data_IF_751927546447
#
_entry.id   IF_751927546447
#
_cell.length_a   1.000
_cell.length_b   1.000
_cell.length_c   1.000
_cell.angle_alpha   90.00
_cell.angle_beta   90.00
_cell.angle_gamma   90.00
#
_symmetry.space_group_name_H-M   'P 1'
#
loop_
_entity.id
_entity.type
_entity.pdbx_description
1 polymer ?
#
# COMPACT_ATOMS: atom_id res chain seq x y z
N UNK A 1 -13.61 -12.59 6.69
CA UNK A 1 -12.70 -12.25 5.55
C UNK A 1 -11.38 -12.65 5.98
N UNK A 2 -10.34 -13.00 5.10
CA UNK A 2 -8.95 -12.87 4.91
C UNK A 2 -8.28 -12.13 4.28
N UNK A 3 -7.88 -11.09 4.55
CA UNK A 3 -7.54 -9.60 4.41
C UNK A 3 -5.63 -10.14 4.43
N UNK A 4 -5.08 -9.74 3.61
CA UNK A 4 -3.64 -9.73 3.37
C UNK A 4 -3.51 -8.15 3.21
N UNK A 5 -2.22 -7.88 4.46
CA UNK A 5 -2.18 -6.02 4.24
C UNK A 5 -0.76 -6.23 4.13
N UNK A 6 -0.13 -5.30 2.75
CA UNK A 6 1.06 -4.81 2.42
C UNK A 6 1.61 -3.49 3.60
N UNK A 7 2.54 -3.47 3.98
CA UNK A 7 3.49 -2.24 4.75
C UNK A 7 2.46 -2.31 6.48
N UNK A 8 2.43 -3.03 6.50
CA UNK A 8 1.45 -3.74 8.03
C UNK A 8 2.51 -3.09 9.16
N UNK A 9 3.73 -2.71 9.16
CA UNK A 9 4.73 -2.23 10.34
C UNK A 9 4.63 -0.84 10.39
N UNK A 10 3.79 -0.09 8.97
CA UNK A 10 3.70 1.61 8.89
C UNK A 10 2.75 1.91 9.76
N UNK A 11 2.94 3.34 10.06
CA UNK A 11 1.75 3.46 10.66
C UNK A 11 0.17 3.39 10.38
N UNK A 12 0.07 3.53 8.75
CA UNK A 12 -1.30 3.20 8.42
C UNK A 12 -1.35 1.79 8.62
N UNK A 13 -0.47 1.47 8.29
CA UNK A 13 -0.78 -0.54 7.68
C UNK A 13 -1.05 -1.06 9.18
N UNK A 14 -0.24 -0.61 10.04
CA UNK A 14 -0.59 -0.83 11.89
C UNK A 14 -1.96 -0.33 12.01
N UNK A 15 -2.44 0.57 12.15
CA UNK A 15 -3.86 1.18 12.42
C UNK A 15 -4.68 0.08 11.52
N UNK A 16 -4.84 0.18 10.68
CA UNK A 16 -5.64 -0.41 9.77
C UNK A 16 -5.42 -1.96 10.09
N UNK A 17 -4.72 -2.80 10.36
CA UNK A 17 -4.76 -4.09 10.70
C UNK A 17 -4.94 -4.08 11.92
N UNK A 18 -4.85 -2.99 13.54
CA UNK A 18 -5.79 -3.17 14.37
C UNK A 18 -7.42 -3.19 14.04
N UNK A 19 -7.80 -2.15 13.09
CA UNK A 19 -9.21 -2.02 13.46
C UNK A 19 -9.77 -3.32 12.11
N UNK A 20 -8.95 -4.49 11.11
CA UNK A 20 -9.63 -4.94 10.50
C UNK A 20 -9.59 -6.49 11.64
N UNK A 21 -8.48 -6.36 12.84
CA UNK A 21 -8.87 -7.55 14.12
C UNK A 21 -10.01 -7.50 14.63
N UNK A 22 -10.35 -5.79 15.14
CA UNK A 22 -11.66 -5.36 15.76
C UNK A 22 -12.96 -5.95 15.00
N UNK A 23 -12.92 -5.81 13.68
CA UNK A 23 -14.01 -6.00 12.88
C UNK A 23 -13.92 -7.74 12.42
N UNK A 24 -13.19 -8.74 13.15
CA UNK A 24 -12.91 -9.96 13.26
C UNK A 24 -12.47 -10.46 11.84
N UNK A 25 -11.53 -10.02 11.05
CA UNK A 25 -11.41 -10.62 10.05
C UNK A 25 -9.91 -11.38 10.13
N UNK A 26 -9.21 -12.15 9.01
CA UNK A 26 -8.03 -13.13 9.65
C UNK A 26 -7.32 -12.28 8.99
N UNK A 27 -6.17 -11.91 9.40
CA UNK A 27 -4.85 -11.00 8.92
C UNK A 27 -3.87 -11.70 8.65
N UNK A 28 -3.47 -11.56 7.17
CA UNK A 28 -2.05 -11.70 6.89
C UNK A 28 -1.14 -10.66 6.72
N UNK A 29 -0.25 -10.14 7.56
CA UNK A 29 -0.04 -8.71 7.67
C UNK A 29 1.91 -9.07 7.47
N UNK A 30 2.06 -8.57 5.92
CA UNK A 30 3.29 -8.14 5.72
C UNK A 30 4.04 -7.52 6.32
N UNK A 31 5.43 -7.54 6.39
CA UNK A 31 6.25 -6.62 6.65
C UNK A 31 7.91 -6.90 6.46
N UNK A 32 8.39 -5.95 6.26
CA UNK A 32 10.09 -6.07 5.93
C UNK A 32 10.97 -5.87 6.83
N UNK A 33 11.77 -4.96 7.43
CA UNK A 33 12.56 -4.47 8.49
C UNK A 33 11.73 -4.68 9.55
N UNK A 34 10.74 -4.30 10.36
CA UNK A 34 9.96 -3.73 11.44
C UNK A 34 9.07 -4.80 11.49
N UNK A 35 9.27 -5.74 12.63
CA UNK A 35 8.30 -6.53 13.35
C UNK A 35 7.01 -5.58 13.81
N UNK A 36 5.63 -6.47 13.21
CA UNK A 36 4.40 -5.47 13.87
C UNK A 36 4.30 -5.46 15.10
N UNK A 37 4.39 -4.80 16.15
CA UNK A 37 4.24 -4.91 17.57
C UNK A 37 2.68 -5.62 18.58
N UNK A 38 2.16 -6.08 18.11
CA UNK A 38 1.10 -7.06 18.58
C UNK A 38 1.18 -8.48 18.34
N UNK A 39 0.35 -9.31 18.95
CA UNK A 39 -0.25 -10.72 18.49
C UNK A 39 -1.41 -10.84 18.59
N UNK A 40 -2.14 -11.45 17.79
CA UNK A 40 -3.79 -11.53 17.88
C UNK A 40 -3.96 -13.10 17.44
N UNK A 41 -4.85 -13.68 17.55
CA UNK A 41 -5.13 -15.00 17.05
C UNK A 41 -5.45 -15.04 15.40
N UNK A 42 -5.64 -14.21 15.26
CA UNK A 42 -6.45 -13.89 13.61
C UNK A 42 -5.45 -13.05 13.24
N UNK A 43 -4.35 -12.92 13.82
CA UNK A 43 -2.89 -12.52 12.86
C UNK A 43 -2.22 -13.16 12.50
N UNK A 44 -1.33 -13.32 11.26
CA UNK A 44 0.02 -14.22 10.78
C UNK A 44 0.57 -12.65 10.68
N UNK A 45 1.72 -12.68 10.79
CA UNK A 45 2.75 -12.06 10.31
C UNK A 45 3.45 -12.27 9.75
N UNK A 46 4.52 -12.40 8.56
CA UNK A 46 5.13 -12.68 7.17
C UNK A 46 5.92 -11.67 7.26
N UNK A 47 7.36 -11.56 7.15
CA UNK A 47 8.83 -10.95 6.97
C UNK A 47 8.85 -11.72 5.46
N UNK A 48 8.20 -10.41 4.34
CA UNK A 48 8.97 -10.30 3.14
C UNK A 48 9.44 -8.95 2.49
N UNK A 49 10.10 -8.93 1.83
CA UNK A 49 10.44 -7.90 1.39
C UNK A 49 9.46 -7.60 -0.24
N UNK A 50 8.85 -6.99 -0.48
CA UNK A 50 7.51 -6.71 -1.38
C UNK A 50 8.92 -6.57 -2.65
N UNK A 51 9.60 -6.29 -2.87
CA UNK A 51 10.59 -6.06 -4.35
C UNK A 51 11.11 -7.39 -4.66
N UNK A 52 10.47 -8.64 -3.99
CA UNK A 52 10.97 -9.73 -4.66
C UNK A 52 9.39 -10.63 -5.01
N UNK A 53 9.22 -10.12 -6.13
CA UNK A 53 7.83 -10.25 -6.73
C UNK A 53 7.61 -11.96 -6.49
N UNK A 54 8.65 -12.27 -6.49
CA UNK A 54 8.54 -13.96 -7.09
C UNK A 54 7.71 -14.61 -5.37
N UNK A 55 8.51 -14.05 -4.43
CA UNK A 55 7.84 -14.38 -2.85
C UNK A 55 6.51 -13.93 -2.50
N UNK A 56 6.20 -12.44 -3.02
CA UNK A 56 5.33 -11.64 -3.04
C UNK A 56 4.17 -12.59 -3.61
N UNK A 57 4.27 -12.73 -4.86
CA UNK A 57 3.08 -13.56 -5.52
C UNK A 57 3.03 -14.87 -5.13
N UNK A 58 4.45 -15.65 -4.68
CA UNK A 58 3.89 -16.82 -3.77
C UNK A 58 2.94 -16.84 -2.93
N UNK A 59 3.26 -15.82 -1.77
CA UNK A 59 2.56 -15.75 -0.69
C UNK A 59 0.77 -15.18 -1.14
N UNK A 60 0.56 -14.34 -1.88
CA UNK A 60 -0.99 -14.25 -2.54
C UNK A 60 -1.32 -15.43 -2.88
N UNK A 61 -1.02 -15.77 -4.02
CA UNK A 61 -1.60 -17.08 -4.26
C UNK A 61 -1.47 -18.02 -3.39
N UNK A 62 -0.27 -18.69 -2.31
CA UNK A 62 -0.91 -19.44 -1.52
C UNK A 62 -1.69 -19.10 -0.32
N UNK A 63 -1.94 -17.61 -0.20
CA UNK A 63 -3.05 -17.30 0.98
C UNK A 63 -4.11 -17.32 0.72
N UNK A 64 -4.70 -16.94 -0.81
CA UNK A 64 -5.69 -16.54 -1.65
C UNK A 64 -6.49 -15.65 -0.52
N UNK A 65 -6.14 -14.74 -0.30
CA UNK A 65 -7.23 -13.17 0.17
C UNK A 65 -8.53 -13.24 -0.01
N UNK A 66 -9.02 -12.82 0.35
CA UNK A 66 -10.74 -12.33 -0.30
C UNK A 66 -10.42 -10.81 -0.47
N UNK A 67 -9.43 -9.98 0.24
CA UNK A 67 -8.73 -8.57 0.20
C UNK A 67 -7.52 -8.08 0.08
N UNK A 68 -6.78 -7.66 -1.05
CA UNK A 68 -5.89 -6.78 -0.19
C UNK A 68 -5.68 -5.67 -0.59
N UNK A 69 -5.16 -5.75 1.10
CA UNK A 69 -4.56 -3.97 1.27
C UNK A 69 -3.41 -3.28 0.98
N UNK A 70 -3.03 -2.80 -0.27
CA UNK A 70 -1.67 -2.31 -0.57
C UNK A 70 -1.43 -0.71 -0.14
N UNK A 71 -0.86 -1.08 1.15
CA UNK A 71 -0.05 0.38 1.69
C UNK A 71 1.32 0.42 1.38
N UNK A 72 2.20 -0.52 1.70
CA UNK A 72 3.47 -0.66 1.46
C UNK A 72 4.34 -0.07 0.24
N UNK A 73 5.33 1.13 0.33
CA UNK A 73 5.46 2.04 -0.94
C UNK A 73 6.76 2.93 0.01
N UNK A 74 7.59 3.30 -1.05
CA UNK A 74 8.32 4.23 -0.40
C UNK A 74 7.70 5.89 -0.33
N UNK A 75 7.87 5.42 1.43
CA UNK A 75 6.52 7.20 1.61
C UNK A 75 7.50 8.81 1.30
N UNK A 76 9.06 8.36 1.83
CA UNK A 76 10.27 9.36 1.33
C UNK A 76 9.75 10.01 -0.09
N UNK A 77 9.27 11.51 -0.10
CA UNK A 77 9.41 12.10 -1.28
C UNK A 77 10.62 13.04 -1.79
N UNK A 78 11.37 13.09 -0.67
CA UNK A 78 12.67 13.47 -1.38
C UNK A 78 13.48 12.35 -2.13
N UNK A 79 13.57 11.12 -1.13
CA UNK A 79 14.53 10.08 -1.91
C UNK A 79 13.85 9.47 -2.69
N UNK A 80 12.01 9.81 -3.45
CA UNK A 80 11.82 8.96 -4.62
C UNK A 80 12.28 10.04 -6.06
N UNK A 81 13.10 11.31 -5.48
CA UNK A 81 13.20 12.47 -6.60
C UNK A 81 15.04 11.62 -6.52
N UNK A 82 15.45 11.61 -5.95
CA UNK A 82 17.37 11.31 -5.71
C UNK A 82 17.17 10.03 -6.39
N UNK A 83 16.30 9.21 -5.99
CA UNK A 83 16.46 7.49 -6.67
C UNK A 83 15.47 6.95 -7.26
N UNK A 84 14.90 7.30 -8.02
CA UNK A 84 13.92 6.94 -9.11
C UNK A 84 14.20 5.62 -8.97
N UNK A 85 14.97 4.46 -9.27
CA UNK A 85 15.31 3.19 -9.38
C UNK A 85 14.83 2.86 -7.94
N UNK A 86 15.43 2.80 -7.13
CA UNK A 86 14.44 2.94 -5.42
C UNK A 86 13.39 3.15 -5.51
N UNK A 87 12.52 3.73 -6.04
CA UNK A 87 11.21 4.40 -6.04
C UNK A 87 10.19 3.21 -6.78
N UNK A 88 10.68 3.56 -8.05
CA UNK A 88 10.19 2.64 -8.83
C UNK A 88 10.31 1.04 -8.20
N UNK A 89 10.95 0.00 -7.84
CA UNK A 89 11.12 -0.75 -7.57
C UNK A 89 10.69 -1.10 -6.09
N UNK A 90 10.54 -0.27 -5.31
CA UNK A 90 10.01 -0.55 -4.08
C UNK A 90 8.25 -0.04 -4.17
N UNK A 91 7.99 0.85 -4.97
CA UNK A 91 6.11 1.10 -5.02
C UNK A 91 5.68 0.49 -6.13
N UNK A 92 6.17 1.36 -7.67
CA UNK A 92 5.56 0.76 -8.69
C UNK A 92 5.27 -0.49 -9.45
N UNK A 93 6.48 -1.29 -8.79
CA UNK A 93 6.53 -2.62 -9.34
C UNK A 93 6.01 -3.41 -8.56
N UNK A 94 5.90 -3.41 -7.43
CA UNK A 94 4.95 -4.31 -6.46
C UNK A 94 3.33 -4.24 -6.72
N UNK A 95 2.92 -2.95 -6.98
CA UNK A 95 1.69 -2.22 -7.21
C UNK A 95 1.05 -3.27 -8.30
N UNK A 96 2.16 -3.27 -9.59
CA UNK A 96 2.16 -3.98 -11.16
C UNK A 96 1.92 -5.31 -10.73
N UNK A 97 2.41 -5.92 -10.17
CA UNK A 97 2.51 -7.34 -9.72
C UNK A 97 1.28 -7.66 -9.03
N UNK A 98 0.89 -6.74 -7.70
CA UNK A 98 -0.56 -6.91 -7.24
C UNK A 98 -1.59 -7.11 -7.87
N UNK A 99 -1.72 -5.76 -9.17
CA UNK A 99 -2.61 -5.24 -9.96
C UNK A 99 -2.80 -6.74 -10.72
N UNK A 100 -1.61 -7.21 -11.32
CA UNK A 100 -1.70 -8.52 -12.38
C UNK A 100 -2.36 -9.55 -11.50
N UNK A 101 -2.68 -9.70 -10.57
CA UNK A 101 -2.64 -10.98 -9.60
C UNK A 101 -4.11 -11.24 -9.41
N UNK A 102 -4.66 -9.74 -8.91
CA UNK A 102 -6.08 -9.48 -8.61
C UNK A 102 -6.90 -10.07 -9.35
N UNK A 103 -6.84 -10.01 -11.06
CA UNK A 103 -8.02 -10.54 -11.91
C UNK A 103 -8.19 -11.92 -11.83
N UNK A 104 -6.87 -12.45 -11.79
CA UNK A 104 -6.43 -14.34 -11.69
C UNK A 104 -7.50 -15.11 -10.49
N UNK A 105 -6.73 -14.22 -9.05
CA UNK A 105 -7.23 -14.80 -7.58
C UNK A 105 -8.47 -14.36 -7.46
N UNK A 106 -9.09 -13.25 -7.87
CA UNK A 106 -10.39 -12.46 -7.51
C UNK A 106 -10.55 -11.96 -6.43
N UNK A 107 -9.63 -11.75 -5.99
CA UNK A 107 -9.18 -10.75 -4.47
C UNK A 107 -9.47 -8.86 -4.66
N UNK A 108 -10.40 -8.31 -4.18
CA UNK A 108 -10.60 -7.55 -3.90
C UNK A 108 -9.17 -6.47 -3.82
N UNK A 109 -9.00 -5.33 -4.53
CA UNK A 109 -8.02 -4.44 -3.98
C UNK A 109 -8.07 -3.18 -3.40
N UNK A 110 -7.63 -2.66 -2.19
CA UNK A 110 -7.65 -1.56 -1.76
C UNK A 110 -6.38 -1.22 -1.98
N UNK A 111 -5.86 0.04 -2.74
CA UNK A 111 -4.92 0.71 -2.74
C UNK A 111 -4.53 2.30 -1.69
N UNK A 112 -3.85 2.21 -1.39
CA UNK A 112 -3.60 3.64 -0.45
C UNK A 112 -2.62 4.45 -1.47
N UNK A 113 -3.00 5.19 -2.16
CA UNK A 113 -2.99 6.49 -3.07
C UNK A 113 -2.26 7.58 -2.20
N UNK A 114 -2.44 9.11 -2.88
CA UNK A 114 -1.81 9.86 -2.28
C UNK A 114 -2.48 11.41 -3.17
N UNK A 115 -2.48 12.31 -2.31
CA UNK A 115 -2.57 13.75 -3.05
C UNK A 115 -1.71 14.33 -4.01
N UNK A 116 -0.60 13.83 -3.65
CA UNK A 116 0.70 13.83 -4.83
C UNK A 116 0.90 13.54 -6.05
N UNK A 117 -0.62 12.69 -6.37
CA UNK A 117 -0.80 12.36 -8.04
C UNK A 117 -1.28 14.19 -8.51
N UNK A 118 -1.44 14.91 -7.67
CA UNK A 118 -2.25 16.03 -8.39
C UNK A 118 -0.69 17.30 -8.72
N UNK A 119 -1.41 18.14 -9.32
CA UNK A 119 -0.30 19.33 -9.33
C UNK A 119 -0.74 20.59 -8.58
N UNK A 120 -1.79 20.26 -7.70
CA UNK A 120 -1.83 21.53 -6.56
C UNK A 120 -2.77 22.82 -7.25
N UNK A 121 -2.11 22.68 -8.39
CA UNK A 121 -2.95 24.24 -9.17
C UNK A 121 -4.39 24.64 -8.67
N UNK A 122 -4.90 23.26 -8.90
CA UNK A 122 -6.60 23.73 -9.00
C UNK A 122 -7.03 23.75 -7.04
N UNK A 123 -6.33 23.43 -6.47
CA UNK A 123 -6.83 22.92 -5.29
C UNK A 123 -8.31 22.25 -5.16
N UNK A 124 -8.81 21.57 -3.84
CA UNK A 124 -9.81 20.97 -3.49
C UNK A 124 -10.28 19.54 -4.86
N UNK A 125 -9.11 18.98 -5.04
CA UNK A 125 -9.65 17.76 -6.58
C UNK A 125 -10.64 16.85 -5.68
N UNK A 126 -11.23 16.60 -6.62
CA UNK A 126 -12.02 15.43 -6.48
C UNK A 126 -11.59 14.22 -7.05
N UNK A 127 -12.20 12.46 -7.03
CA UNK A 127 -11.77 11.57 -7.05
C UNK A 127 -11.49 11.56 -9.03
N UNK A 128 -12.37 12.43 -9.34
CA UNK A 128 -12.69 12.35 -11.25
C UNK A 128 -11.58 13.34 -12.04
N UNK A 129 -11.08 13.88 -11.36
CA UNK A 129 -10.13 15.24 -11.57
C UNK A 129 -8.83 14.59 -12.35
N UNK A 130 -8.22 14.68 -13.11
CA UNK A 130 -7.13 13.77 -14.14
C UNK A 130 -6.04 13.97 -13.33
N UNK A 131 -5.36 13.51 -13.01
CA UNK A 131 -3.77 13.43 -11.92
C UNK A 131 -2.80 13.92 -13.16
N UNK A 132 -2.01 14.81 -12.46
CA UNK A 132 -1.15 15.51 -13.10
C UNK A 132 0.16 15.51 -11.96
N UNK A 133 0.67 14.32 -11.54
CA UNK A 133 2.47 14.69 -10.54
C UNK A 133 3.24 15.51 -10.98
N UNK A 134 3.65 16.52 -9.61
CA UNK A 134 4.89 17.24 -10.40
C UNK A 134 6.10 16.59 -9.88
N UNK A 135 5.96 15.77 -9.05
CA UNK A 135 6.96 14.82 -8.36
C UNK A 135 7.16 13.22 -9.10
N UNK A 136 8.04 12.88 -8.59
CA UNK A 136 8.05 11.08 -8.94
C UNK A 136 7.47 10.23 -7.80
N UNK A 137 8.10 10.51 -6.96
CA UNK A 137 6.90 9.99 -5.35
C UNK A 137 5.46 9.83 -6.10
N UNK A 138 4.80 11.10 -6.69
CA UNK A 138 3.17 11.24 -7.42
C UNK A 138 3.09 10.48 -8.08
N UNK A 139 4.49 10.46 -9.13
CA UNK A 139 4.21 9.14 -10.85
C UNK A 139 4.29 8.21 -10.33
N UNK A 140 4.99 7.10 -9.15
CA UNK A 140 4.99 6.14 -9.21
C UNK A 140 3.50 5.87 -8.47
N UNK A 141 2.86 6.44 -7.49
CA UNK A 141 2.00 6.24 -6.81
C UNK A 141 0.95 6.25 -8.22
N UNK A 142 0.86 7.31 -8.56
CA UNK A 142 -0.05 7.20 -9.59
C UNK A 142 -0.17 6.09 -11.09
N UNK A 143 1.13 5.34 -11.11
CA UNK A 143 1.15 4.27 -11.96
C UNK A 143 0.78 2.74 -11.00
N UNK A 144 0.59 3.02 -9.60
CA UNK A 144 -0.17 2.15 -9.01
C UNK A 144 -1.63 1.71 -9.34
N UNK A 145 -2.07 3.15 -9.62
CA UNK A 145 -3.32 3.60 -9.66
C UNK A 145 -4.00 2.98 -10.58
N UNK A 146 -2.77 3.40 -11.97
CA UNK A 146 -3.27 2.62 -12.85
C UNK A 146 -3.17 1.35 -13.84
N UNK A 147 -2.11 0.64 -12.90
CA UNK A 147 -2.13 -0.75 -12.80
C UNK A 147 -3.67 -1.56 -11.68
N UNK A 148 -3.83 -0.98 -10.66
CA UNK A 148 -5.51 -1.25 -10.50
C UNK A 148 -6.40 -1.15 -11.39
N UNK A 149 -6.46 0.00 -11.43
CA UNK A 149 -7.43 0.57 -12.87
C UNK A 149 -7.97 -0.24 -14.13
N UNK A 150 -6.79 -0.78 -14.60
CA UNK A 150 -6.04 -1.57 -15.76
C UNK A 150 -6.11 -3.27 -15.57
N UNK A 151 -6.17 -3.45 -14.11
CA UNK A 151 -6.05 -5.31 -13.60
C UNK A 151 -7.65 -6.26 -14.24
N UNK A 152 -8.57 -5.53 -14.39
CA UNK A 152 -9.79 -6.19 -14.53
C UNK A 152 -10.46 -6.83 -13.53
N UNK A 153 -9.64 -6.25 -12.00
CA UNK A 153 -10.40 -7.32 -10.80
C UNK A 153 -10.96 -5.78 -9.91
N UNK A 154 -11.83 -5.93 -9.28
CA UNK A 154 -12.58 -5.20 -8.42
C UNK A 154 -11.69 -4.52 -7.12
N UNK A 155 -11.68 -2.94 -7.49
CA UNK A 155 -10.58 -2.39 -6.54
C UNK A 155 -10.93 -0.71 -6.12
N UNK A 156 -11.07 -0.26 -5.17
CA UNK A 156 -10.93 1.28 -4.40
C UNK A 156 -9.70 1.69 -4.37
N UNK A 157 -8.85 3.50 -4.92
CA UNK A 157 -8.21 3.74 -4.63
C UNK A 157 -8.66 4.43 -3.37
N UNK A 158 -7.25 4.97 -2.24
CA UNK A 158 -7.77 5.69 -1.52
C UNK A 158 -6.76 7.05 -1.40
N UNK A 159 -6.81 7.98 -1.85
CA UNK A 159 -5.84 9.31 -2.27
C UNK A 159 -5.94 10.09 -1.00
N UNK A 160 -4.90 9.73 -0.20
CA UNK A 160 -4.98 10.14 1.21
C UNK A 160 -3.71 11.26 1.42
N UNK A 161 -4.43 12.64 1.71
CA UNK A 161 -3.26 13.83 2.36
C UNK A 161 -2.24 13.38 3.90
N UNK A 162 -1.02 13.37 3.84
CA UNK A 162 -0.01 13.27 4.99
C UNK A 162 -1.15 12.73 6.11
N UNK A 163 -0.96 11.66 6.31
CA UNK A 163 -1.03 10.84 7.46
C UNK A 163 0.25 10.96 8.53
N UNK A 164 -0.63 10.97 10.02
CA UNK A 164 0.11 11.18 11.05
C UNK A 164 -0.64 10.63 12.23
N UNK A 165 -0.19 10.47 12.96
CA UNK A 165 0.01 9.63 14.37
C UNK A 165 0.51 8.89 15.24
N UNK A 166 0.79 8.56 16.67
CA UNK A 166 1.09 7.57 17.28
C UNK A 166 0.82 6.43 16.61
N UNK A 167 2.13 5.50 17.20
CA UNK A 167 2.17 3.97 16.15
C UNK A 167 3.69 3.86 15.99
N UNK A 168 3.95 2.81 15.83
CA UNK A 168 5.05 2.50 14.84
C UNK A 168 5.36 2.93 13.20
N UNK A 169 6.43 2.57 12.51
CA UNK A 169 6.75 3.40 11.66
C UNK A 169 7.53 4.81 11.88
N UNK A 170 7.73 5.01 11.00
CA UNK A 170 8.56 6.71 10.65
C UNK A 170 8.39 7.78 11.94
N UNK A 171 9.49 8.28 12.08
CA UNK A 171 8.76 10.05 12.93
C UNK A 171 8.01 10.63 11.68
N UNK A 172 6.74 11.25 12.52
CA UNK A 172 5.59 11.73 11.49
C UNK A 172 5.65 13.37 12.86
N UNK A 173 4.63 14.04 12.27
CA UNK A 173 4.21 15.40 12.63
C UNK A 173 3.43 14.84 14.63
N UNK A 174 3.26 14.14 14.43
CA UNK A 174 2.89 14.02 15.69
C UNK A 174 3.51 13.22 16.80
N UNK A 175 5.01 12.51 16.33
CA UNK A 175 5.91 12.20 16.84
C UNK A 175 7.26 12.89 17.00
N UNK A 176 7.24 14.26 17.34
CA UNK A 176 8.24 15.46 17.56
C UNK A 176 9.29 14.95 18.25
#
# INVERSE_FOLDING_TARGET
>A
MKILITGASSLPGFKTTIEALKMGHEILALHHRNPIPIRHERLKTVELDICNIGELNNVVVKYKPECVIHIAALGDVDLCEKDKNLAWKTTAEPSIALAKLASNIKFFSVYLSTDYVFDGEKGNYSEYDVPNPVNYYGLVKMVGEVAFRSSGADYAIVRASSIYGLGPGRVNFAKF
#
